data_IF_997803962846
#
_entry.id   IF_997803962846
#
_cell.length_a   1.000
_cell.length_b   1.000
_cell.length_c   1.000
_cell.angle_alpha   90.00
_cell.angle_beta   90.00
_cell.angle_gamma   90.00
#
_symmetry.space_group_name_H-M   'P 1'
#
loop_
_entity.id
_entity.type
_entity.pdbx_description
1 polymer ?
#
# COMPACT_ATOMS: atom_id res chain seq x y z
N UNK A 1 -4.66 -16.69 11.09
CA UNK A 1 -3.70 -16.15 9.91
C UNK A 1 -3.25 -16.95 9.01
N UNK A 2 -3.54 -17.54 8.09
CA UNK A 2 -2.92 -18.78 7.28
C UNK A 2 -1.89 -18.29 6.70
N UNK A 3 -0.64 -18.75 6.83
CA UNK A 3 1.01 -18.81 6.41
C UNK A 3 0.72 -19.13 5.20
N UNK A 4 -0.16 -20.18 4.46
CA UNK A 4 -0.22 -20.06 3.49
C UNK A 4 0.09 -19.36 2.15
N UNK A 5 -1.05 -18.21 2.74
CA UNK A 5 -1.48 -16.66 1.83
C UNK A 5 0.03 -15.90 1.74
N UNK A 6 0.46 -16.24 2.69
CA UNK A 6 1.39 -14.91 2.55
C UNK A 6 2.98 -15.56 1.66
N UNK A 7 3.20 -17.19 1.40
CA UNK A 7 3.73 -17.93 0.82
C UNK A 7 3.20 -18.01 -0.39
N UNK A 8 2.22 -17.99 -1.25
CA UNK A 8 2.19 -17.67 -2.52
C UNK A 8 2.31 -16.20 -3.10
N UNK A 9 2.44 -15.34 -2.42
CA UNK A 9 2.74 -13.82 -2.82
C UNK A 9 4.16 -13.65 -3.27
N UNK A 10 5.24 -14.44 -2.36
CA UNK A 10 6.90 -14.38 -2.61
C UNK A 10 7.40 -15.00 -3.96
N UNK A 11 6.51 -15.76 -4.45
CA UNK A 11 6.36 -17.06 -5.58
C UNK A 11 6.52 -15.90 -7.32
N UNK A 12 5.47 -14.59 -7.05
CA UNK A 12 5.74 -14.02 -8.12
C UNK A 12 6.66 -12.94 -8.50
N UNK A 13 7.69 -12.67 -7.29
CA UNK A 13 8.43 -11.28 -7.02
C UNK A 13 9.25 -11.48 -7.82
N UNK A 14 10.31 -11.15 -9.06
CA UNK A 14 11.35 -10.92 -9.74
C UNK A 14 12.33 -11.14 -8.50
N UNK A 15 13.49 -12.34 -9.14
CA UNK A 15 14.37 -12.76 -7.89
C UNK A 15 15.95 -11.77 -7.76
N UNK A 16 15.31 -10.76 -7.47
CA UNK A 16 16.72 -9.75 -7.26
C UNK A 16 16.85 -8.72 -6.02
N UNK A 17 15.47 -8.91 -5.24
CA UNK A 17 15.44 -8.56 -3.71
C UNK A 17 15.37 -9.80 -2.71
N UNK A 18 15.75 -10.85 -2.32
CA UNK A 18 15.80 -11.17 -1.52
C UNK A 18 16.86 -11.32 -0.57
N UNK A 19 17.66 -10.29 -0.21
CA UNK A 19 18.02 -10.43 1.54
C UNK A 19 18.12 -9.85 2.38
N UNK A 20 16.78 -10.69 3.28
CA UNK A 20 17.50 -10.40 4.75
C UNK A 20 16.16 -11.07 5.31
N UNK A 21 16.61 -12.07 6.24
CA UNK A 21 15.55 -12.50 7.49
C UNK A 21 14.98 -14.14 7.87
N UNK A 22 16.55 -14.63 7.81
CA UNK A 22 16.33 -15.74 8.84
C UNK A 22 17.31 -15.79 10.18
N UNK A 23 16.98 -15.41 10.98
CA UNK A 23 17.61 -15.91 12.78
C UNK A 23 17.07 -17.07 13.01
N UNK A 24 17.01 -18.24 13.36
CA UNK A 24 16.66 -19.65 13.73
C UNK A 24 16.90 -19.67 15.31
N UNK A 25 16.05 -18.90 16.27
CA UNK A 25 15.80 -19.49 17.05
C UNK A 25 14.32 -20.11 18.07
N UNK A 26 14.44 -21.01 17.51
CA UNK A 26 13.20 -21.76 18.60
C UNK A 26 13.21 -23.33 17.78
N UNK A 27 13.47 -24.16 18.36
CA UNK A 27 13.14 -25.86 17.54
C UNK A 27 13.65 -26.82 19.42
N UNK A 28 12.44 -26.43 19.92
CA UNK A 28 12.61 -27.73 21.20
C UNK A 28 12.94 -29.14 20.74
N UNK A 29 13.50 -30.28 21.72
CA UNK A 29 13.25 -31.36 20.82
C UNK A 29 12.30 -32.23 21.10
N UNK A 30 12.55 -33.55 20.03
CA UNK A 30 12.52 -34.85 19.86
C UNK A 30 11.29 -35.63 20.90
N UNK A 31 10.43 -36.47 20.03
CA UNK A 31 10.05 -37.64 20.12
C UNK A 31 9.72 -38.50 19.29
N UNK A 32 10.17 -39.48 19.20
CA UNK A 32 9.86 -40.78 18.57
C UNK A 32 10.46 -40.99 17.35
N UNK A 33 11.23 -42.45 17.12
CA UNK A 33 11.92 -43.25 16.01
C UNK A 33 11.04 -43.25 14.71
N UNK A 34 11.50 -43.44 13.79
CA UNK A 34 11.64 -44.54 13.09
C UNK A 34 13.39 -44.61 12.00
N UNK A 35 13.43 -45.33 12.02
CA UNK A 35 15.02 -45.78 11.30
C UNK A 35 14.84 -46.25 9.96
N UNK A 36 15.69 -45.44 8.67
CA UNK A 36 15.99 -45.59 7.66
C UNK A 36 17.38 -45.95 7.32
N UNK A 37 18.20 -46.67 7.31
CA UNK A 37 19.39 -46.79 6.86
C UNK A 37 19.75 -46.49 5.56
N UNK A 38 20.24 -45.75 4.60
CA UNK A 38 21.43 -46.24 3.56
C UNK A 38 22.39 -45.11 3.50
N UNK A 39 23.77 -46.11 3.20
CA UNK A 39 24.52 -45.63 2.39
C UNK A 39 26.10 -44.86 3.07
N UNK A 40 27.14 -45.45 3.28
CA UNK A 40 28.23 -44.96 3.45
C UNK A 40 28.63 -44.55 2.58
N UNK A 41 29.99 -43.30 2.28
CA UNK A 41 31.06 -43.40 2.23
C UNK A 41 31.70 -42.36 2.87
N UNK A 42 33.00 -42.86 3.23
CA UNK A 42 33.75 -41.91 4.38
C UNK A 42 34.95 -41.00 3.69
N UNK A 43 35.65 -39.80 3.61
CA UNK A 43 36.69 -39.26 4.04
C UNK A 43 36.25 -37.70 4.63
N UNK A 44 37.08 -36.97 5.76
CA UNK A 44 37.93 -37.34 6.54
C UNK A 44 38.75 -36.24 6.66
N UNK A 45 38.66 -34.85 7.63
CA UNK A 45 39.78 -34.70 8.52
C UNK A 45 38.91 -34.00 9.50
N UNK A 46 39.99 -33.80 10.35
CA UNK A 46 39.51 -32.90 12.01
C UNK A 46 40.15 -31.83 11.96
N UNK A 47 39.76 -30.79 12.97
CA UNK A 47 40.37 -29.91 13.68
C UNK A 47 39.73 -29.32 14.37
N UNK A 48 40.42 -29.57 16.42
CA UNK A 48 40.43 -29.41 17.18
C UNK A 48 39.26 -28.22 18.04
N UNK A 49 39.37 -28.61 19.26
CA UNK A 49 38.36 -27.86 20.50
C UNK A 49 38.81 -26.26 20.66
N UNK A 50 37.84 -26.19 21.86
CA UNK A 50 37.72 -25.33 22.81
C UNK A 50 38.28 -23.86 22.70
N UNK A 51 37.44 -22.90 22.98
CA UNK A 51 37.31 -22.28 24.70
C UNK A 51 36.06 -21.18 24.30
N UNK A 52 35.78 -21.07 25.03
CA UNK A 52 34.57 -20.11 26.03
C UNK A 52 35.08 -18.35 26.33
N UNK A 53 34.48 -17.50 25.99
CA UNK A 53 34.31 -16.67 26.85
C UNK A 53 33.52 -15.80 27.03
N UNK A 54 32.91 -15.40 28.24
CA UNK A 54 31.43 -14.54 28.50
C UNK A 54 32.36 -13.23 28.35
N UNK A 55 31.14 -12.35 27.80
CA UNK A 55 31.79 -10.91 28.20
C UNK A 55 30.22 -9.53 27.32
N UNK A 56 29.47 -9.21 28.82
CA UNK A 56 29.19 -8.42 29.03
C UNK A 56 27.81 -7.46 28.33
N UNK A 57 26.79 -7.03 28.76
CA UNK A 57 25.40 -6.64 28.44
C UNK A 57 25.99 -5.06 28.16
N UNK A 58 25.44 -4.25 27.46
CA UNK A 58 25.12 -2.87 27.23
C UNK A 58 23.90 -2.49 27.04
N UNK A 59 23.26 -1.81 28.11
CA UNK A 59 21.95 -1.05 27.44
C UNK A 59 21.72 -0.13 27.06
N UNK A 60 21.07 -0.64 25.50
CA UNK A 60 20.61 1.15 24.76
C UNK A 60 19.25 0.66 24.84
N UNK A 61 18.30 1.47 25.58
CA UNK A 61 17.44 1.62 25.70
C UNK A 61 17.25 3.30 25.87
N UNK A 62 17.40 3.99 24.65
CA UNK A 62 16.90 5.75 24.79
C UNK A 62 17.55 6.28 23.12
N UNK A 63 16.84 6.23 22.37
CA UNK A 63 15.89 6.95 21.19
C UNK A 63 14.97 6.61 20.39
N UNK A 64 14.02 6.59 20.54
CA UNK A 64 12.60 6.98 20.04
C UNK A 64 12.65 8.51 18.94
N UNK A 65 13.32 8.05 17.98
CA UNK A 65 13.56 8.93 17.00
C UNK A 65 11.90 9.39 16.81
N UNK A 66 11.29 11.35 17.44
CA UNK A 66 10.40 11.75 17.06
C UNK A 66 10.28 11.74 15.77
N UNK A 67 9.10 11.93 15.56
CA UNK A 67 8.83 11.18 13.54
C UNK A 67 8.85 12.99 13.92
N UNK A 68 10.04 13.37 13.05
CA UNK A 68 10.17 14.61 12.13
C UNK A 68 9.58 14.83 10.84
N UNK A 69 7.98 15.31 11.16
CA UNK A 69 6.77 15.24 9.61
C UNK A 69 7.55 16.80 8.54
N UNK A 70 8.52 15.81 7.86
CA UNK A 70 8.49 17.94 6.86
C UNK A 70 7.50 17.24 6.00
N UNK A 71 6.85 18.51 5.28
CA UNK A 71 5.98 18.37 4.50
C UNK A 71 6.51 18.24 2.94
N UNK A 72 5.85 17.28 2.32
CA UNK A 72 5.77 16.73 0.95
C UNK A 72 5.31 18.02 -0.06
N UNK A 73 6.20 18.67 -0.72
CA UNK A 73 5.35 19.90 -1.46
C UNK A 73 5.67 19.69 -3.12
N UNK A 74 4.95 19.57 -3.56
CA UNK A 74 5.05 20.40 -5.05
C UNK A 74 5.52 21.27 -4.62
N UNK A 75 6.50 21.97 -5.25
CA UNK A 75 6.87 23.54 -5.38
C UNK A 75 5.93 24.18 -5.86
N UNK A 76 4.89 25.07 -4.98
CA UNK A 76 4.30 26.15 -5.26
C UNK A 76 5.75 27.92 -6.23
N UNK A 77 4.81 28.10 -7.74
CA UNK A 77 5.85 29.23 -7.74
C UNK A 77 5.54 30.09 -6.58
N UNK A 78 6.42 30.75 -6.84
CA UNK A 78 6.57 31.84 -5.12
C UNK A 78 6.07 33.51 -6.20
N UNK A 79 4.61 33.23 -5.86
CA UNK A 79 4.17 34.73 -5.92
C UNK A 79 5.34 35.89 -5.64
N UNK A 80 6.12 36.31 -7.03
CA UNK A 80 6.86 37.72 -6.54
C UNK A 80 5.47 38.88 -6.86
N UNK A 81 4.83 38.74 -6.11
CA UNK A 81 4.12 40.32 -5.94
C UNK A 81 3.02 40.76 -4.29
N UNK A 82 3.30 41.21 -3.91
CA UNK A 82 2.69 42.06 -2.83
C UNK A 82 1.67 41.89 -2.88
N UNK A 83 0.61 41.06 -2.23
CA UNK A 83 -0.86 41.63 -2.09
C UNK A 83 -1.36 41.15 -0.73
N UNK A 84 -1.12 42.00 0.10
CA UNK A 84 -1.99 41.81 1.39
C UNK A 84 -3.17 42.22 1.35
N UNK A 85 -3.58 41.04 2.02
CA UNK A 85 -5.15 41.21 2.21
C UNK A 85 -5.98 39.98 1.25
N UNK A 86 -5.85 38.97 0.90
CA UNK A 86 -6.96 37.61 0.89
C UNK A 86 -6.58 36.99 1.04
N UNK A 87 -6.28 35.90 2.37
CA UNK A 87 -6.54 34.82 2.46
C UNK A 87 -7.55 34.06 2.00
N UNK A 88 -7.72 33.53 1.20
CA UNK A 88 -8.46 32.76 0.00
C UNK A 88 -8.22 31.36 0.71
N UNK A 89 -8.87 30.87 1.93
CA UNK A 89 -9.09 29.24 2.57
C UNK A 89 -9.51 28.84 1.94
N UNK A 90 -8.24 27.97 0.74
CA UNK A 90 -8.87 27.05 0.14
C UNK A 90 -9.99 26.22 0.85
N UNK A 91 -11.22 25.89 0.15
CA UNK A 91 -11.80 25.00 1.12
C UNK A 91 -11.02 23.34 1.44
N UNK A 92 -10.96 23.48 2.78
CA UNK A 92 -10.25 22.41 2.86
C UNK A 92 -11.26 20.67 2.54
N UNK A 93 -10.86 19.71 2.11
CA UNK A 93 -11.67 18.60 1.92
C UNK A 93 -11.93 18.33 3.53
N UNK A 94 -13.48 18.17 4.31
CA UNK A 94 -13.15 17.45 5.46
C UNK A 94 -13.85 15.83 4.63
N UNK A 95 -14.52 15.77 3.67
CA UNK A 95 -14.63 14.36 3.33
C UNK A 95 -13.76 13.19 3.18
N UNK A 96 -14.14 11.91 3.83
CA UNK A 96 -13.20 10.69 3.94
C UNK A 96 -12.75 10.50 1.97
N UNK A 97 -11.32 9.99 1.84
CA UNK A 97 -10.85 9.65 0.42
C UNK A 97 -10.80 8.50 0.33
N UNK A 98 -11.33 7.80 -1.30
CA UNK A 98 -10.94 6.21 -1.49
C UNK A 98 -10.13 6.86 -2.51
N UNK A 99 -8.86 6.17 -2.63
CA UNK A 99 -7.89 5.97 -3.39
C UNK A 99 -8.09 4.28 -4.38
N UNK A 100 -8.42 4.55 -5.74
CA UNK A 100 -8.69 3.66 -6.29
C UNK A 100 -7.72 3.52 -7.47
N UNK A 101 -7.03 2.04 -7.72
CA UNK A 101 -7.19 1.88 -9.09
C UNK A 101 -7.61 0.97 -9.83
N UNK A 102 -7.19 0.69 -10.78
CA UNK A 102 -8.21 -0.40 -11.96
C UNK A 102 -7.74 -1.41 -11.77
N UNK A 103 -6.58 -1.83 -12.71
CA UNK A 103 -6.14 -3.41 -13.32
C UNK A 103 -6.05 -3.95 -11.45
N UNK A 104 -6.44 -5.06 -11.33
CA UNK A 104 -6.41 -6.10 -10.22
C UNK A 104 -7.72 -5.53 -9.23
N UNK A 105 -8.69 -4.46 -9.73
CA UNK A 105 -9.48 -3.82 -8.63
C UNK A 105 -11.02 -3.70 -10.21
N UNK A 106 -11.62 -3.45 -10.42
CA UNK A 106 -11.96 -2.91 -11.32
C UNK A 106 -12.39 -4.21 -12.49
N UNK A 107 -10.83 -4.99 -12.68
CA UNK A 107 -11.22 -5.86 -13.52
C UNK A 107 -9.59 -6.60 -12.77
N UNK A 108 -9.56 -8.04 -13.43
CA UNK A 108 -8.50 -8.59 -13.40
C UNK A 108 -7.13 -7.94 -14.05
N UNK A 109 -6.06 -7.91 -13.18
CA UNK A 109 -5.00 -7.01 -13.94
C UNK A 109 -4.33 -7.74 -14.97
N UNK A 110 -4.42 -8.77 -15.79
CA UNK A 110 -4.57 -9.49 -17.07
C UNK A 110 -5.16 -9.97 -17.90
N UNK A 111 -6.27 -8.80 -17.81
CA UNK A 111 -7.51 -9.62 -18.60
C UNK A 111 -7.27 -8.88 -20.05
N UNK A 112 -8.10 -9.44 -21.11
CA UNK A 112 -8.23 -8.61 -22.24
C UNK A 112 -9.12 -7.56 -22.09
N UNK A 113 -9.20 -6.25 -23.20
CA UNK A 113 -9.75 -5.08 -22.83
C UNK A 113 -10.92 -5.11 -22.99
N UNK A 114 -11.87 -6.33 -23.68
CA UNK A 114 -13.62 -6.71 -23.09
C UNK A 114 -13.95 -6.49 -21.96
N UNK A 115 -12.71 -7.13 -20.79
CA UNK A 115 -13.38 -7.56 -19.59
C UNK A 115 -12.92 -6.23 -18.86
N UNK A 116 -12.13 -5.06 -19.24
CA UNK A 116 -12.24 -4.16 -18.64
C UNK A 116 -13.71 -2.87 -17.66
N UNK A 117 -13.06 -3.00 -16.47
CA UNK A 117 -14.13 -2.20 -15.17
C UNK A 117 -15.40 -2.87 -15.31
N UNK A 118 -15.17 -4.60 -15.81
CA UNK A 118 -16.20 -5.57 -15.44
C UNK A 118 -16.87 -5.99 -13.65
N UNK A 119 -15.99 -5.45 -12.68
CA UNK A 119 -16.17 -5.15 -11.71
C UNK A 119 -16.75 -4.00 -11.34
N UNK A 120 -16.51 -2.70 -12.04
CA UNK A 120 -16.86 -1.44 -11.84
C UNK A 120 -18.18 -1.31 -11.00
N UNK A 121 -19.37 -1.87 -11.78
CA UNK A 121 -20.93 -2.21 -10.95
C UNK A 121 -21.15 -1.98 -9.59
N UNK A 122 -20.67 -3.16 -9.48
CA UNK A 122 -20.21 -3.60 -7.72
C UNK A 122 -19.05 -2.29 -6.99
N UNK A 123 -18.61 -1.95 -7.42
CA UNK A 123 -17.54 -0.87 -6.80
C UNK A 123 -18.33 0.57 -6.41
N UNK A 124 -19.25 0.32 -7.82
CA UNK A 124 -20.05 2.14 -7.55
C UNK A 124 -21.20 1.62 -6.41
N UNK A 125 -21.21 0.58 -6.32
CA UNK A 125 -22.15 0.07 -5.58
C UNK A 125 -22.25 0.46 -4.19
N UNK A 126 -21.01 -0.07 -3.70
CA UNK A 126 -20.26 0.00 -2.74
C UNK A 126 -19.96 1.64 -2.37
N UNK A 127 -19.44 2.33 -2.78
CA UNK A 127 -18.61 3.57 -2.86
C UNK A 127 -20.82 4.45 -2.61
N UNK A 128 -21.92 4.20 -3.18
CA UNK A 128 -22.80 4.93 -3.33
C UNK A 128 -23.32 4.28 -1.58
N UNK A 129 -23.13 3.21 -1.34
CA UNK A 129 -23.11 2.87 0.21
C UNK A 129 -22.72 3.98 1.56
N UNK A 130 -21.33 4.46 0.88
CA UNK A 130 -20.23 4.97 1.31
C UNK A 130 -20.61 6.70 0.58
N UNK A 131 -21.63 7.29 0.74
CA UNK A 131 -21.98 8.58 -0.14
C UNK A 131 -21.29 9.53 0.17
N UNK A 132 -20.87 9.90 1.31
CA UNK A 132 -19.84 10.97 1.89
C UNK A 132 -18.47 10.75 1.25
N UNK A 133 -17.78 9.41 1.27
CA UNK A 133 -16.44 9.49 0.35
C UNK A 133 -16.43 9.89 -0.81
N UNK A 134 -14.77 10.75 -1.00
CA UNK A 134 -15.18 11.61 -2.08
C UNK A 134 -13.73 10.33 -3.16
N UNK A 135 -13.54 9.88 -4.19
CA UNK A 135 -12.97 9.32 -5.37
C UNK A 135 -11.89 9.98 -5.71
N UNK A 136 -10.27 9.66 -5.66
CA UNK A 136 -8.99 9.69 -6.11
C UNK A 136 -8.45 8.72 -7.07
N UNK A 137 -8.28 8.94 -8.24
CA UNK A 137 -7.98 8.14 -9.04
C UNK A 137 -6.09 7.54 -8.86
N UNK A 138 -5.66 6.33 -8.36
CA UNK A 138 -4.51 6.18 -7.98
C UNK A 138 -3.83 4.89 -8.78
N UNK A 139 -4.85 4.89 -10.17
CA UNK A 139 -4.18 3.61 -11.19
C UNK A 139 -3.11 3.92 -11.95
N UNK A 140 -2.14 3.50 -12.53
CA UNK A 140 -1.02 3.97 -13.32
C UNK A 140 -1.83 4.27 -14.58
N UNK A 141 -3.54 4.09 -15.13
CA UNK A 141 -3.84 4.45 -16.34
C UNK A 141 -3.65 5.77 -16.26
N UNK A 142 -3.98 6.97 -15.27
CA UNK A 142 -3.67 8.16 -15.10
C UNK A 142 -2.46 9.09 -15.80
N UNK A 143 -1.53 8.01 -15.96
CA UNK A 143 -0.50 8.31 -16.88
C UNK A 143 0.13 8.43 -18.25
N UNK A 144 -1.46 7.61 -18.70
CA UNK A 144 -1.61 7.87 -20.34
C UNK A 144 -3.13 8.75 -20.73
N UNK A 145 -3.69 8.66 -19.99
CA UNK A 145 -5.17 9.23 -20.03
C UNK A 145 -5.09 10.81 -18.91
N UNK A 146 -5.83 11.82 -19.59
CA UNK A 146 -6.14 12.39 -18.81
C UNK A 146 -7.46 12.28 -18.11
N UNK A 147 -7.46 12.70 -16.50
CA UNK A 147 -8.86 12.60 -15.33
C UNK A 147 -9.98 12.96 -16.23
N UNK A 148 -10.01 13.91 -17.17
CA UNK A 148 -11.85 14.00 -17.64
C UNK A 148 -11.98 12.37 -18.62
N UNK A 149 -10.56 12.10 -19.09
CA UNK A 149 -11.21 10.49 -20.04
C UNK A 149 -11.19 9.28 -18.79
N UNK A 150 -10.76 9.29 -18.11
CA UNK A 150 -10.85 8.45 -16.90
C UNK A 150 -12.35 8.63 -16.26
N UNK A 151 -12.82 9.45 -15.88
CA UNK A 151 -13.63 9.92 -15.09
C UNK A 151 -15.04 9.27 -16.07
N UNK A 152 -14.67 9.48 -17.53
CA UNK A 152 -16.09 8.35 -18.12
C UNK A 152 -16.46 7.38 -17.94
N UNK A 153 -15.18 6.76 -17.88
CA UNK A 153 -15.59 4.91 -17.12
C UNK A 153 -17.06 5.38 -15.97
N UNK A 154 -17.06 6.06 -15.27
CA UNK A 154 -18.04 6.28 -14.14
C UNK A 154 -19.37 6.45 -14.22
N UNK A 155 -20.03 6.17 -13.58
CA UNK A 155 -21.48 6.81 -13.38
C UNK A 155 -21.29 7.83 -13.44
N UNK A 156 -22.67 8.95 -13.44
CA UNK A 156 -22.34 10.26 -13.63
C UNK A 156 -22.03 10.98 -12.00
N UNK A 157 -23.03 10.08 -10.80
CA UNK A 157 -23.08 10.53 -10.35
C UNK A 157 -21.37 10.09 -8.97
N UNK A 158 -20.69 8.98 -9.77
CA UNK A 158 -19.30 8.45 -9.07
C UNK A 158 -18.78 9.52 -9.53
N UNK A 159 -18.98 9.98 -11.18
CA UNK A 159 -17.93 10.55 -12.05
C UNK A 159 -17.70 12.31 -11.23
N UNK A 160 -18.82 12.56 -10.42
CA UNK A 160 -19.16 13.95 -9.94
C UNK A 160 -17.89 13.84 -8.59
N UNK A 161 -17.86 12.36 -8.12
CA UNK A 161 -17.04 12.84 -6.50
C UNK A 161 -15.61 12.82 -7.16
N UNK A 162 -15.26 12.17 -8.12
CA UNK A 162 -13.89 12.01 -8.26
C UNK A 162 -13.56 13.28 -8.60
N UNK A 163 -12.43 13.51 -7.59
CA UNK A 163 -11.59 15.12 -6.91
C UNK A 163 -10.47 14.76 -7.97
N UNK A 164 -10.01 14.14 -8.62
CA UNK A 164 -8.90 14.03 -9.03
C UNK A 164 -8.02 12.44 -9.23
N UNK A 165 -6.87 12.83 -9.91
CA UNK A 165 -5.77 11.47 -9.57
C UNK A 165 -4.56 11.47 -8.69
N UNK A 166 -3.99 10.90 -8.13
CA UNK A 166 -2.70 10.85 -7.88
C UNK A 166 -1.64 11.52 -8.67
N UNK A 167 -0.43 12.56 -8.21
CA UNK A 167 0.97 12.69 -8.49
C UNK A 167 1.11 11.47 -9.34
N UNK A 168 2.46 11.48 -9.80
CA UNK A 168 3.59 10.62 -10.55
C UNK A 168 4.27 10.34 -9.24
N UNK A 169 5.02 9.42 -8.73
CA UNK A 169 5.69 8.97 -7.99
C UNK A 169 7.32 9.79 -8.02
N UNK A 170 7.79 9.46 -9.52
CA UNK A 170 9.09 9.84 -9.86
C UNK A 170 9.08 12.00 -9.98
N UNK A 171 8.23 12.37 -10.01
CA UNK A 171 8.03 13.78 -9.86
C UNK A 171 7.94 14.17 -8.64
N UNK A 172 7.90 13.64 -7.58
CA UNK A 172 7.66 13.92 -6.11
C UNK A 172 8.71 14.20 -5.48
N UNK A 173 8.84 15.34 -4.95
CA UNK A 173 10.10 16.16 -4.10
C UNK A 173 10.01 15.21 -2.78
N UNK A 174 11.30 15.60 -1.80
CA UNK A 174 10.98 15.88 -0.64
C UNK A 174 9.90 14.16 -0.02
N UNK A 175 10.06 13.24 -0.51
CA UNK A 175 10.01 12.30 -0.21
C UNK A 175 10.20 11.70 0.74
N UNK A 176 9.68 11.22 2.19
CA UNK A 176 9.97 10.37 3.62
C UNK A 176 10.88 9.35 3.12
N UNK A 177 12.16 9.69 3.73
CA UNK A 177 12.58 7.65 3.53
C UNK A 177 12.47 6.70 3.89
N UNK A 178 10.85 6.69 4.88
CA UNK A 178 10.50 5.74 5.33
C UNK A 178 9.19 5.35 3.95
N UNK A 179 9.11 5.72 3.36
CA UNK A 179 7.95 6.08 2.35
C UNK A 179 8.92 5.57 0.67
N UNK A 180 10.04 5.57 1.24
CA UNK A 180 11.27 5.17 0.05
C UNK A 180 10.71 3.68 -0.59
N UNK A 181 10.38 3.31 -1.56
CA UNK A 181 10.06 1.69 -2.16
C UNK A 181 8.55 2.07 -2.04
N UNK A 182 7.65 2.28 -1.46
CA UNK A 182 6.43 1.94 -1.10
C UNK A 182 5.55 3.41 -1.98
N UNK A 183 6.02 3.26 -3.48
CA UNK A 183 5.37 4.74 -4.38
C UNK A 183 3.80 5.18 -4.07
N UNK A 184 2.72 4.08 -4.07
CA UNK A 184 1.37 4.00 -4.00
C UNK A 184 1.14 5.14 -3.07
N UNK A 185 2.03 4.54 -1.79
CA UNK A 185 1.19 4.93 -0.62
C UNK A 185 2.42 6.62 -0.89
N UNK A 186 3.05 6.88 -1.41
CA UNK A 186 3.88 8.13 -1.17
C UNK A 186 2.86 9.17 -2.28
N UNK A 187 2.81 8.27 -3.38
CA UNK A 187 1.63 9.70 -3.97
C UNK A 187 0.17 9.76 -3.22
N UNK A 188 -0.64 8.70 -2.72
CA UNK A 188 -1.74 9.11 -1.75
C UNK A 188 -1.03 10.16 -1.20
N UNK A 189 -0.32 10.19 -0.44
CA UNK A 189 0.20 11.12 0.91
C UNK A 189 0.68 12.64 0.22
N UNK A 190 1.19 12.47 -0.61
CA UNK A 190 1.39 13.48 -1.88
C UNK A 190 -0.08 14.24 -2.05
N UNK A 191 -1.17 13.62 -2.76
CA UNK A 191 -2.57 14.27 -2.76
C UNK A 191 -3.00 14.91 -1.51
N UNK A 192 -2.74 14.21 -0.87
CA UNK A 192 -3.72 14.41 0.78
C UNK A 192 -2.97 15.95 0.78
N UNK A 193 -1.51 15.92 0.66
CA UNK A 193 -0.79 17.12 1.34
C UNK A 193 -1.34 18.19 0.34
N UNK A 194 -1.22 18.11 -0.76
CA UNK A 194 -1.08 18.75 -1.84
C UNK A 194 -2.88 19.75 -1.90
N UNK A 195 -3.44 19.04 -1.41
CA UNK A 195 -5.21 19.26 -0.98
C UNK A 195 -5.63 19.46 -0.01
N UNK A 196 -4.55 20.03 1.28
CA UNK A 196 -5.65 20.41 2.22
C UNK A 196 -5.82 19.34 3.13
N UNK A 197 -6.17 17.91 2.49
CA UNK A 197 -6.71 17.14 3.44
C UNK A 197 -6.01 15.71 4.18
N UNK A 198 -4.77 16.13 4.56
CA UNK A 198 -4.00 15.52 5.87
C UNK A 198 -4.60 14.64 6.57
N UNK A 199 -5.80 15.44 7.09
CA UNK A 199 -6.44 15.23 8.30
C UNK A 199 -7.33 13.75 8.16
N UNK A 200 -8.11 14.19 7.06
CA UNK A 200 -9.14 13.04 6.64
C UNK A 200 -9.12 11.74 6.64
N UNK A 201 -9.56 10.85 7.19
CA UNK A 201 -9.58 9.15 6.70
C UNK A 201 -9.15 8.79 5.19
N UNK A 202 -8.91 8.05 5.02
CA UNK A 202 -8.64 7.74 3.87
C UNK A 202 -8.32 6.14 3.28
N UNK A 203 -8.43 5.90 2.28
CA UNK A 203 -8.79 4.24 2.26
C UNK A 203 -8.24 3.87 0.66
N UNK A 204 -7.23 3.05 0.58
CA UNK A 204 -6.69 3.00 -1.10
C UNK A 204 -7.43 1.18 -1.20
N UNK A 205 -7.76 0.92 -2.42
CA UNK A 205 -7.95 -0.13 -2.79
C UNK A 205 -7.68 -0.80 -3.73
N UNK A 206 -6.40 -1.21 -3.60
CA UNK A 206 -5.50 -1.96 -4.66
C UNK A 206 -5.10 -3.47 -4.78
N UNK A 207 -4.13 -3.57 -5.60
CA UNK A 207 -3.98 -5.09 -5.64
C UNK A 207 -2.60 -5.15 -5.84
N UNK A 208 -1.81 -4.36 -5.38
CA UNK A 208 -0.01 -4.55 -5.32
C UNK A 208 0.37 -4.30 -3.64
N UNK A 209 0.22 -4.77 -2.89
CA UNK A 209 0.71 -4.21 -1.36
C UNK A 209 1.79 -4.22 -1.18
N UNK A 210 2.44 -4.67 -1.81
CA UNK A 210 4.12 -4.30 -2.01
C UNK A 210 4.41 -2.91 -2.17
N UNK A 211 3.57 -2.31 -2.68
CA UNK A 211 3.47 -0.33 -3.23
C UNK A 211 2.96 0.20 -2.34
N UNK A 212 2.79 -0.28 -1.01
CA UNK A 212 2.17 0.56 0.44
C UNK A 212 3.49 -0.31 1.50
N UNK A 213 3.64 0.47 2.71
CA UNK A 213 4.45 0.38 4.08
C UNK A 213 3.51 -1.17 4.55
N UNK A 214 4.30 -2.12 4.79
CA UNK A 214 3.77 -3.30 5.45
C UNK A 214 2.67 -2.87 6.36
N UNK A 215 1.98 -3.32 6.68
CA UNK A 215 0.77 -3.58 7.70
C UNK A 215 0.11 -2.30 7.52
N UNK A 216 0.49 -1.45 6.00
CA UNK A 216 -0.79 -0.21 6.24
C UNK A 216 -2.22 -0.24 6.34
N UNK A 217 -2.27 0.29 7.67
CA UNK A 217 -3.93 0.09 7.87
C UNK A 217 -5.06 0.84 7.31
N UNK A 218 -4.41 1.70 6.24
CA UNK A 218 -5.74 2.46 5.25
C UNK A 218 -5.17 1.86 3.69
N UNK A 219 -4.69 0.19 3.66
CA UNK A 219 -4.90 -0.45 2.60
C UNK A 219 -5.70 -1.55 2.59
N UNK A 220 -6.87 -1.42 1.25
CA UNK A 220 -7.90 -2.51 1.54
C UNK A 220 -7.35 -3.29 -0.12
N UNK A 221 -6.59 -4.63 0.27
CA UNK A 221 -5.73 -5.58 -0.83
C UNK A 221 -7.11 -6.49 -1.33
N UNK A 222 -6.77 -5.89 -2.60
CA UNK A 222 -7.61 -7.24 -3.76
C UNK A 222 -6.99 -8.32 -3.92
N UNK A 223 -7.26 -9.48 -4.79
CA UNK A 223 -6.69 -10.27 -5.49
C UNK A 223 -6.76 -9.56 -6.73
N UNK A 224 -5.53 -9.14 -7.23
CA UNK A 224 -5.08 -9.15 -8.73
C UNK A 224 -5.73 -9.44 -10.12
N UNK A 225 -5.91 -11.16 -9.69
CA UNK A 225 -6.73 -11.96 -10.71
C UNK A 225 -8.15 -11.91 -10.62
N UNK A 226 -8.78 -10.96 -9.79
CA UNK A 226 -10.46 -11.40 -9.88
C UNK A 226 -10.92 -10.22 -9.61
N UNK A 227 -10.13 -8.93 -9.01
CA UNK A 227 -10.65 -7.62 -8.57
C UNK A 227 -11.65 -7.86 -7.38
N UNK A 228 -12.47 -6.49 -7.46
CA UNK A 228 -13.63 -6.31 -6.80
C UNK A 228 -14.61 -7.43 -6.66
N UNK A 229 -14.64 -8.43 -6.00
CA UNK A 229 -16.20 -9.41 -5.82
C UNK A 229 -17.14 -9.53 -4.79
N UNK A 230 -18.34 -10.12 -5.15
CA UNK A 230 -19.17 -10.32 -3.90
C UNK A 230 -18.72 -10.74 -2.82
N UNK A 231 -17.73 -11.86 -2.70
CA UNK A 231 -16.54 -12.46 -1.78
C UNK A 231 -16.18 -11.18 -0.46
N UNK A 232 -15.74 -10.23 -1.50
CA UNK A 232 -14.85 -9.39 -0.53
C UNK A 232 -15.98 -7.98 0.15
N UNK A 233 -17.15 -7.69 -0.94
CA UNK A 233 -17.45 -6.77 -0.76
C UNK A 233 -18.29 -6.26 0.45
N UNK A 234 -18.75 -7.64 1.21
CA UNK A 234 -18.70 -7.50 2.55
C UNK A 234 -17.86 -6.43 3.51
N UNK A 235 -16.76 -7.02 3.61
CA UNK A 235 -15.47 -6.37 4.20
C UNK A 235 -15.15 -4.98 3.74
N UNK A 236 -15.07 -4.73 2.48
CA UNK A 236 -14.99 -3.29 2.01
C UNK A 236 -15.69 -2.34 2.30
N UNK A 237 -17.18 -2.62 2.06
CA UNK A 237 -18.41 -1.95 2.70
C UNK A 237 -18.01 -1.43 4.09
N UNK A 238 -18.02 -2.69 5.53
CA UNK A 238 -17.40 -2.41 6.49
C UNK A 238 -16.53 -1.27 6.72
N UNK A 239 -14.83 -1.63 5.59
CA UNK A 239 -14.04 -0.60 5.82
C UNK A 239 -14.32 0.75 5.17
N UNK A 240 -15.29 0.85 4.17
CA UNK A 240 -15.24 2.24 3.61
C UNK A 240 -16.86 3.16 5.00
N UNK A 241 -17.78 2.08 5.58
CA UNK A 241 -18.14 2.95 6.47
C UNK A 241 -17.74 3.41 7.76
N UNK A 242 -16.32 2.94 8.11
CA UNK A 242 -15.59 3.02 9.44
C UNK A 242 -14.52 4.56 9.09
N UNK A 243 -14.54 4.58 7.64
CA UNK A 243 -14.18 6.29 7.35
C UNK A 243 -15.05 7.12 7.48
N UNK A 244 -16.22 7.06 7.38
CA UNK A 244 -17.19 8.11 7.27
C UNK A 244 -18.02 8.25 9.14
N UNK A 245 -17.21 7.26 9.56
CA UNK A 245 -18.07 7.33 11.61
C UNK A 245 -17.04 7.90 12.60
N UNK A 246 -16.08 8.25 11.96
CA UNK A 246 -14.98 8.94 12.78
C UNK A 246 -15.46 10.45 12.97
#
# INVERSE_FOLDING_TARGET
>A
MNLQAFGQCLNNANARYLVALLDPAHVTPAGCHQHVLLGQTAQGTQLSKRVSKVGSSRNIFARLHRLDFLPLGLKRPRPTSLIRGLTMSMPSIEAPIVFLDFDGVLHPEFCHESKHFCRLPLMEDLLRQASTCLVVISSTWRLQAPVEKLRKHFSPDIAERILGVTPNYPELRDVPNTLLGYHRQAECRAWLWANNAAHVPWLAVDDRPWLFMPFCGSLFVTNGLEGVTEGIAPQLAARLHQLTSL
#
